data_IF_147177461725
#
_entry.id   IF_147177461725
#
_cell.length_a   1.000
_cell.length_b   1.000
_cell.length_c   1.000
_cell.angle_alpha   90.00
_cell.angle_beta   90.00
_cell.angle_gamma   90.00
#
_symmetry.space_group_name_H-M   'P 1'
#
loop_
_entity.id
_entity.type
_entity.pdbx_description
1 polymer ?
#
# COMPACT_ATOMS: atom_id res chain seq x y z
N UNK A 1 16.22 8.79 -2.57
CA UNK A 1 16.58 7.07 -2.53
C UNK A 1 15.50 6.16 -2.38
N UNK A 2 14.38 6.43 -2.01
CA UNK A 2 13.20 6.35 -2.18
C UNK A 2 12.22 7.46 -1.93
N UNK A 3 12.57 7.93 -0.42
CA UNK A 3 12.20 9.15 -0.33
C UNK A 3 13.05 10.25 -0.82
N UNK A 4 12.93 11.65 -1.08
CA UNK A 4 13.78 12.56 -1.63
C UNK A 4 15.01 13.60 -0.40
N UNK A 5 13.60 13.64 0.29
CA UNK A 5 14.54 14.48 1.39
C UNK A 5 14.65 14.07 3.05
N UNK A 6 15.54 14.09 3.50
CA UNK A 6 15.64 13.52 4.95
C UNK A 6 15.02 13.53 6.46
N UNK A 7 13.83 14.48 6.31
CA UNK A 7 13.16 14.69 6.95
C UNK A 7 11.55 14.29 6.41
N UNK A 8 11.50 13.20 5.65
CA UNK A 8 10.54 12.51 5.39
C UNK A 8 9.95 11.47 6.12
N UNK A 9 9.33 11.00 6.00
CA UNK A 9 9.34 9.78 6.70
C UNK A 9 8.19 8.89 6.09
N UNK A 10 8.77 7.32 6.42
CA UNK A 10 7.54 6.13 5.58
C UNK A 10 6.91 5.36 6.25
N UNK A 11 5.66 4.42 5.97
CA UNK A 11 5.24 3.69 6.61
C UNK A 11 6.51 2.38 6.84
N UNK A 12 7.09 2.42 5.97
CA UNK A 12 8.20 1.44 6.21
C UNK A 12 9.14 1.94 7.53
N UNK A 13 9.60 3.04 7.96
CA UNK A 13 10.21 3.95 9.23
C UNK A 13 8.94 3.88 10.38
N UNK A 14 8.16 4.16 10.32
CA UNK A 14 6.80 3.67 11.24
C UNK A 14 6.62 2.22 11.62
N UNK A 15 6.93 1.12 10.66
CA UNK A 15 7.16 -0.32 11.15
C UNK A 15 8.36 -0.80 11.61
N UNK A 16 9.39 -0.35 10.95
CA UNK A 16 10.30 -0.47 11.86
C UNK A 16 10.36 0.03 13.38
N UNK A 17 10.10 1.35 13.73
CA UNK A 17 9.82 1.63 15.16
C UNK A 17 8.32 1.11 15.96
N UNK A 18 7.88 -0.15 15.39
CA UNK A 18 7.32 -0.76 15.67
C UNK A 18 7.60 -1.80 16.15
N UNK A 19 8.34 -2.57 15.30
CA UNK A 19 9.73 -3.47 15.58
C UNK A 19 10.45 -3.88 16.36
N UNK A 20 11.21 -2.36 16.39
CA UNK A 20 12.16 -1.99 17.20
C UNK A 20 11.63 -2.17 19.28
N UNK A 21 10.08 -1.36 18.83
CA UNK A 21 9.74 -1.41 20.22
C UNK A 21 9.34 -2.98 20.80
N UNK A 22 8.61 -3.74 19.89
CA UNK A 22 8.45 -4.99 20.13
C UNK A 22 9.77 -6.09 20.57
N UNK A 23 11.15 -5.46 19.94
CA UNK A 23 12.40 -5.78 20.50
C UNK A 23 12.71 -6.32 21.64
N UNK A 24 12.75 -4.25 21.90
CA UNK A 24 12.72 -3.52 22.86
C UNK A 24 12.50 -4.49 24.34
N UNK A 25 11.30 -4.59 24.39
CA UNK A 25 10.01 -4.98 24.98
C UNK A 25 10.75 -6.48 25.71
N UNK A 26 10.45 -7.15 24.45
CA UNK A 26 11.39 -8.41 24.76
C UNK A 26 12.98 -8.93 25.30
N UNK A 27 13.22 -7.73 25.03
CA UNK A 27 14.98 -7.59 25.68
C UNK A 27 14.43 -7.13 26.90
N UNK A 28 14.03 -6.12 27.44
CA UNK A 28 13.79 -5.74 28.75
C UNK A 28 12.76 -6.72 29.46
N UNK A 29 11.96 -7.72 28.65
CA UNK A 29 11.34 -8.33 29.92
C UNK A 29 12.37 -10.00 30.00
N UNK A 30 13.12 -10.24 29.02
CA UNK A 30 14.26 -11.02 29.57
C UNK A 30 15.58 -10.48 30.40
N UNK A 31 15.42 -9.21 31.16
CA UNK A 31 16.04 -8.42 31.80
C UNK A 31 17.55 -8.29 31.24
N UNK A 32 17.66 -8.48 29.76
CA UNK A 32 18.93 -8.18 29.12
C UNK A 32 19.42 -6.63 29.08
N UNK A 33 18.37 -5.37 29.04
CA UNK A 33 18.79 -4.55 29.04
C UNK A 33 19.06 -3.67 30.26
N UNK A 34 19.99 -3.32 31.04
CA UNK A 34 20.11 -2.96 32.35
C UNK A 34 19.12 -1.45 32.69
N UNK A 35 19.24 -0.96 33.68
CA UNK A 35 18.24 0.46 33.62
C UNK A 35 16.33 0.56 33.30
N UNK A 36 16.28 -0.64 32.14
CA UNK A 36 14.80 -0.82 31.67
C UNK A 36 13.78 -1.29 32.63
N UNK A 37 12.92 -0.88 32.79
CA UNK A 37 11.49 -1.55 33.31
C UNK A 37 11.42 -2.92 32.23
N UNK A 38 10.52 -4.09 33.22
CA UNK A 38 10.67 -5.65 32.87
C UNK A 38 8.96 -5.20 32.38
N UNK A 39 8.30 -4.39 32.82
CA UNK A 39 6.96 -4.32 32.94
C UNK A 39 6.32 -2.72 32.09
N UNK A 40 7.45 -2.17 31.76
CA UNK A 40 6.54 -1.12 30.86
C UNK A 40 7.19 -1.38 29.48
N UNK A 41 6.44 -1.13 28.85
CA UNK A 41 6.13 -1.76 27.29
C UNK A 41 5.89 -0.15 26.46
N UNK A 42 6.79 -0.19 25.38
CA UNK A 42 6.75 0.83 24.26
C UNK A 42 6.00 0.34 22.95
N UNK A 43 5.48 -0.86 22.92
CA UNK A 43 4.96 -1.66 21.82
C UNK A 43 3.53 -1.24 21.30
N UNK A 44 2.76 -0.33 22.30
CA UNK A 44 1.39 0.08 21.95
C UNK A 44 1.85 1.98 21.37
N UNK A 45 2.44 2.47 22.06
CA UNK A 45 3.04 3.28 21.94
C UNK A 45 3.71 3.85 20.71
N UNK A 46 4.36 2.38 20.22
CA UNK A 46 4.77 2.50 18.67
C UNK A 46 4.18 2.47 18.07
N UNK A 47 2.90 1.84 18.13
CA UNK A 47 1.62 1.49 17.40
C UNK A 47 0.55 2.48 17.03
N UNK A 48 0.43 3.34 18.46
CA UNK A 48 0.17 4.60 18.33
C UNK A 48 0.88 5.66 17.37
N UNK A 49 2.00 5.97 17.41
CA UNK A 49 2.71 6.22 16.29
C UNK A 49 2.87 6.31 14.95
N UNK A 50 2.79 4.87 14.56
CA UNK A 50 2.54 4.75 13.31
C UNK A 50 1.44 4.76 12.58
N UNK A 51 0.31 4.48 13.66
CA UNK A 51 -1.26 5.52 13.25
C UNK A 51 -1.02 6.56 12.77
N UNK A 52 -0.26 7.50 13.01
CA UNK A 52 -0.10 8.74 12.08
C UNK A 52 -0.24 8.59 10.88
N UNK A 53 0.58 8.10 10.23
CA UNK A 53 0.17 7.47 9.15
C UNK A 53 -0.80 6.66 8.31
N UNK A 54 -1.75 6.37 8.94
CA UNK A 54 -3.39 6.86 8.55
C UNK A 54 -3.75 7.41 9.03
N UNK A 55 -4.44 8.00 7.39
CA UNK A 55 -5.17 8.91 7.33
C UNK A 55 -6.66 9.02 8.03
N UNK A 56 -6.88 10.30 8.72
CA UNK A 56 -7.92 10.59 9.47
C UNK A 56 -9.28 10.37 9.08
N UNK A 57 -10.09 9.91 9.61
CA UNK A 57 -11.76 10.10 9.06
C UNK A 57 -11.83 11.26 8.21
N UNK A 58 -11.44 12.27 8.78
CA UNK A 58 -11.29 13.62 7.91
C UNK A 58 -11.01 13.97 6.97
N UNK A 59 -9.49 13.21 6.66
CA UNK A 59 -8.60 12.94 5.66
C UNK A 59 -9.26 12.43 4.64
N UNK A 60 -9.81 11.12 4.68
CA UNK A 60 -10.43 10.45 3.88
C UNK A 60 -11.97 10.57 3.94
N UNK A 61 -12.44 11.87 3.86
CA UNK A 61 -14.08 12.12 4.26
C UNK A 61 -14.91 11.24 2.69
N UNK A 62 -15.98 11.01 2.99
CA UNK A 62 -16.53 10.66 1.99
C UNK A 62 -16.78 8.90 1.48
N UNK A 63 -15.42 7.97 1.67
CA UNK A 63 -15.04 6.64 1.49
C UNK A 63 -15.53 5.73 1.55
N UNK A 64 -16.01 5.60 3.15
CA UNK A 64 -17.10 4.67 4.07
C UNK A 64 -18.57 4.92 3.46
N UNK A 65 -19.17 6.12 3.17
CA UNK A 65 -20.55 6.53 2.28
C UNK A 65 -20.50 6.36 1.17
N UNK A 66 -19.78 5.68 -0.10
CA UNK A 66 -19.88 5.01 -0.95
C UNK A 66 -20.62 3.76 -0.89
N UNK A 67 -21.74 3.36 -1.99
CA UNK A 67 -21.79 2.11 -1.61
C UNK A 67 -21.39 1.38 -2.39
N UNK A 68 -20.76 1.48 -3.32
CA UNK A 68 -19.32 0.79 -4.20
C UNK A 68 -18.21 1.34 -4.37
N UNK A 69 -16.97 1.24 -4.83
CA UNK A 69 -15.78 2.11 -5.42
C UNK A 69 -15.57 1.58 -6.39
N UNK A 70 -14.95 2.67 -7.46
CA UNK A 70 -14.57 2.15 -8.26
C UNK A 70 -13.64 3.04 -9.21
N UNK A 71 -12.61 2.92 -10.18
CA UNK A 71 -11.54 3.15 -10.57
C UNK A 71 -11.72 3.23 -12.43
N UNK A 72 -11.70 4.28 -12.97
CA UNK A 72 -11.52 4.42 -14.23
C UNK A 72 -10.20 4.13 -14.78
N UNK A 73 -10.14 2.89 -15.19
CA UNK A 73 -9.15 2.58 -15.90
C UNK A 73 -8.19 3.38 -17.03
N UNK A 74 -6.61 3.65 -16.68
CA UNK A 74 -5.42 4.49 -16.96
C UNK A 74 -4.64 3.34 -17.65
N UNK A 75 -4.21 3.31 -18.44
CA UNK A 75 -2.41 3.09 -19.24
C UNK A 75 -1.52 3.33 -17.82
N UNK A 76 -0.75 2.86 -18.03
CA UNK A 76 0.93 3.01 -17.28
C UNK A 76 1.36 3.10 -18.26
N UNK A 77 2.75 3.73 -18.51
CA UNK A 77 3.81 4.10 -19.70
C UNK A 77 5.16 3.64 -19.28
N UNK A 78 5.68 2.64 -18.80
CA UNK A 78 6.82 2.25 -18.18
C UNK A 78 8.31 2.75 -18.82
N UNK A 79 7.73 2.65 -20.71
CA UNK A 79 9.21 3.27 -21.49
C UNK A 79 9.11 4.82 -21.54
N UNK A 80 8.43 5.81 -20.90
CA UNK A 80 8.28 7.35 -21.05
C UNK A 80 7.58 8.09 -20.04
N UNK A 81 8.54 8.64 -19.27
CA UNK A 81 7.41 9.88 -18.70
C UNK A 81 6.81 10.36 -19.96
N UNK A 82 7.62 11.30 -20.61
CA UNK A 82 6.82 12.06 -21.45
C UNK A 82 5.24 11.96 -22.34
N UNK A 83 4.91 10.60 -21.78
CA UNK A 83 3.06 10.20 -22.17
C UNK A 83 2.46 10.97 -21.26
N UNK A 84 2.91 11.17 -20.04
CA UNK A 84 1.82 11.37 -18.93
C UNK A 84 1.70 13.05 -19.25
N UNK A 85 0.39 13.24 -18.61
CA UNK A 85 -0.52 12.89 -17.78
C UNK A 85 -1.62 11.79 -19.57
N UNK A 86 -1.71 10.50 -18.61
CA UNK A 86 -2.66 9.09 -19.03
C UNK A 86 -4.13 9.51 -18.55
N UNK A 87 -5.12 9.10 -18.83
CA UNK A 87 -6.25 9.74 -18.53
C UNK A 87 -7.00 8.34 -18.72
N UNK A 88 -8.30 7.71 -17.91
CA UNK A 88 -9.31 6.88 -18.04
C UNK A 88 -10.24 7.09 -18.86
N UNK A 89 -11.54 6.63 -18.81
CA UNK A 89 -12.74 6.88 -18.97
C UNK A 89 -13.82 6.28 -18.34
N UNK A 90 -15.09 6.48 -18.26
CA UNK A 90 -16.10 5.93 -17.91
C UNK A 90 -16.96 4.88 -18.42
N UNK A 91 -16.06 4.32 -19.36
CA UNK A 91 -16.40 2.97 -20.04
C UNK A 91 -15.96 1.93 -20.07
N UNK A 92 -14.35 2.03 -18.84
CA UNK A 92 -14.01 1.16 -18.70
C UNK A 92 -13.26 1.61 -17.42
N UNK A 93 -13.63 0.53 -16.44
CA UNK A 93 -13.84 0.91 -14.69
C UNK A 93 -13.27 -0.41 -14.67
N UNK A 94 -12.64 -0.31 -13.49
CA UNK A 94 -12.14 -1.49 -12.08
C UNK A 94 -13.15 -1.37 -11.04
N UNK A 95 -13.78 -2.52 -10.58
CA UNK A 95 -14.88 -1.97 -9.42
C UNK A 95 -14.52 -3.13 -8.60
N UNK A 96 -14.09 -2.49 -7.17
CA UNK A 96 -13.85 -3.10 -5.98
C UNK A 96 -14.55 -4.25 -5.10
N UNK A 97 -14.29 -5.65 -4.81
CA UNK A 97 -15.02 -6.59 -4.42
C UNK A 97 -15.02 -6.47 -3.06
N UNK A 98 -14.28 -6.20 -2.56
CA UNK A 98 -14.30 -5.75 -0.99
C UNK A 98 -15.01 -4.91 -0.32
N UNK A 99 -15.01 -3.81 -0.62
CA UNK A 99 -15.69 -2.39 -0.10
C UNK A 99 -17.07 -2.67 0.62
N UNK A 100 -18.28 -3.57 0.01
CA UNK A 100 -18.94 -3.81 0.86
C UNK A 100 -18.87 -4.59 2.35
N UNK A 101 -18.21 -5.62 1.97
CA UNK A 101 -17.55 -6.20 3.21
C UNK A 101 -16.59 -5.24 4.52
N UNK A 102 -15.93 -4.75 4.00
CA UNK A 102 -15.21 -3.33 4.88
C UNK A 102 -16.24 -2.83 5.65
N UNK A 103 -17.31 -2.36 4.78
CA UNK A 103 -18.15 -0.90 5.11
C UNK A 103 -18.92 -1.75 6.29
N UNK A 104 -19.34 -2.99 5.98
CA UNK A 104 -20.39 -3.90 7.13
C UNK A 104 -19.71 -4.48 8.14
N UNK A 105 -18.32 -4.78 8.26
CA UNK A 105 -17.14 -4.81 9.16
C UNK A 105 -16.43 -3.22 9.99
N UNK A 106 -16.26 -2.41 9.75
CA UNK A 106 -15.59 -1.61 10.07
C UNK A 106 -16.09 -0.22 9.75
N UNK A 107 -17.55 0.36 9.67
CA UNK A 107 -18.48 1.71 9.76
C UNK A 107 -17.85 2.70 10.77
N UNK A 108 -18.38 1.59 12.03
CA UNK A 108 -17.37 2.19 12.94
C UNK A 108 -16.06 2.84 13.33
N UNK A 109 -15.32 2.22 12.65
CA UNK A 109 -14.13 2.94 12.20
C UNK A 109 -14.21 3.70 11.03
N UNK A 110 -14.85 3.99 10.24
CA UNK A 110 -14.63 5.32 9.55
C UNK A 110 -13.96 5.54 8.67
N UNK A 111 -12.78 4.84 8.80
CA UNK A 111 -11.41 5.16 7.58
C UNK A 111 -10.87 3.81 7.04
N UNK A 112 -10.51 3.73 5.53
CA UNK A 112 -9.54 3.15 5.19
C UNK A 112 -8.38 2.90 6.17
N UNK A 113 -8.42 2.02 6.80
CA UNK A 113 -7.21 1.62 7.75
C UNK A 113 -5.64 0.92 7.34
N UNK A 114 -5.54 1.78 6.56
CA UNK A 114 -4.25 1.46 6.08
C UNK A 114 -3.29 2.88 5.84
N UNK A 115 -2.02 2.59 6.10
CA UNK A 115 -0.59 3.51 6.59
C UNK A 115 -0.96 4.27 4.81
N UNK A 116 -0.81 5.41 4.49
CA UNK A 116 0.21 6.23 3.18
C UNK A 116 1.53 5.90 3.45
N UNK A 117 2.35 5.70 2.53
CA UNK A 117 3.11 5.29 2.22
C UNK A 117 4.62 6.41 3.00
N UNK A 118 4.38 7.59 2.23
CA UNK A 118 4.82 8.95 2.17
C UNK A 118 4.42 10.01 3.14
N UNK A 119 5.49 11.10 4.32
CA UNK A 119 4.49 12.20 4.67
C UNK A 119 6.09 12.88 5.00
N UNK A 120 5.85 14.38 4.72
CA UNK A 120 6.91 15.59 5.16
C UNK A 120 6.41 15.66 6.91
N UNK A 121 7.24 15.49 7.61
CA UNK A 121 7.41 15.20 8.90
C UNK A 121 7.29 16.72 9.65
N UNK A 122 8.15 17.97 8.48
CA UNK A 122 8.27 18.97 9.47
C UNK A 122 7.98 19.83 8.47
N UNK A 123 6.98 19.86 7.54
CA UNK A 123 6.22 20.73 6.43
C UNK A 123 7.21 21.45 5.52
N UNK A 124 8.31 20.73 5.42
CA UNK A 124 9.50 21.17 4.11
C UNK A 124 8.81 21.85 3.20
N UNK A 125 7.86 20.80 2.86
CA UNK A 125 7.93 21.58 1.18
C UNK A 125 6.61 22.45 1.49
N UNK A 126 6.42 22.56 2.31
CA UNK A 126 4.95 23.69 2.59
C UNK A 126 3.68 23.88 2.36
N UNK A 127 3.21 22.28 1.75
CA UNK A 127 2.03 21.88 1.59
C UNK A 127 0.96 21.86 3.11
N UNK A 128 1.64 21.89 4.22
CA UNK A 128 0.22 22.10 5.25
C UNK A 128 0.25 23.28 5.78
N UNK A 129 1.17 24.53 4.82
CA UNK A 129 0.51 25.96 4.98
C UNK A 129 1.54 27.16 5.92
N UNK A 130 2.68 26.04 6.39
CA UNK A 130 3.40 26.71 7.55
C UNK A 130 4.35 27.58 6.73
N UNK A 131 4.94 29.26 7.64
CA UNK A 131 5.28 30.03 7.21
C UNK A 131 6.90 29.27 6.48
N UNK A 132 7.28 29.86 5.54
CA UNK A 132 8.59 29.75 5.25
C UNK A 132 10.07 29.96 6.04
N UNK A 133 10.71 28.72 6.51
CA UNK A 133 11.51 28.81 7.70
C UNK A 133 11.02 28.02 9.23
N UNK A 134 9.63 28.23 9.04
CA UNK A 134 8.73 27.75 10.61
C UNK A 134 8.94 26.18 10.40
N UNK A 135 8.45 25.20 11.58
CA UNK A 135 8.60 23.87 11.15
C UNK A 135 6.87 23.95 11.58
N UNK A 136 6.37 23.10 10.35
CA UNK A 136 5.06 22.75 10.19
C UNK A 136 4.48 21.67 10.91
N UNK A 137 3.34 20.82 10.98
CA UNK A 137 2.88 19.91 10.88
C UNK A 137 3.35 18.37 9.78
N UNK A 138 2.85 17.20 10.38
CA UNK A 138 3.13 16.02 9.26
C UNK A 138 2.08 16.54 8.45
N UNK A 139 2.38 16.48 7.23
CA UNK A 139 2.05 16.60 5.98
C UNK A 139 2.01 14.94 4.89
N UNK A 140 0.70 14.45 4.63
CA UNK A 140 1.07 13.75 3.37
C UNK A 140 1.13 13.98 2.19
N UNK A 141 1.79 13.57 1.68
CA UNK A 141 2.85 13.79 0.34
C UNK A 141 2.68 12.41 -0.15
N UNK A 142 2.67 13.16 -1.89
CA UNK A 142 3.02 11.56 -2.76
C UNK A 142 4.23 12.51 -3.78
N UNK A 143 5.08 10.95 -4.31
CA UNK A 143 5.82 11.12 -5.61
C UNK A 143 5.48 11.34 -6.62
N UNK A 144 6.16 9.41 -6.62
CA UNK A 144 5.57 8.73 -7.87
C UNK A 144 4.48 8.80 -8.20
N UNK A 145 4.15 9.01 -9.40
CA UNK A 145 2.82 8.75 -10.32
C UNK A 145 2.86 8.37 -12.04
N UNK A 146 4.32 8.58 -12.87
CA UNK A 146 4.65 8.32 -14.15
C UNK A 146 5.41 7.02 -14.46
N UNK A 147 5.26 6.60 -14.09
CA UNK A 147 5.77 4.87 -14.57
C UNK A 147 7.04 4.54 -14.33
N UNK A 148 7.29 3.33 -14.94
CA UNK A 148 8.96 2.58 -13.93
C UNK A 148 10.07 3.38 -14.21
N UNK A 149 10.00 4.61 -15.34
CA UNK A 149 11.13 5.28 -15.88
C UNK A 149 11.10 6.27 -14.50
N UNK A 150 10.08 6.87 -14.32
CA UNK A 150 10.25 8.03 -13.21
C UNK A 150 10.95 7.73 -12.11
N UNK A 151 12.24 7.73 -12.10
CA UNK A 151 13.30 7.84 -10.47
C UNK A 151 13.43 8.66 -9.56
N UNK A 152 13.38 8.79 -8.40
CA UNK A 152 13.43 9.28 -7.18
C UNK A 152 13.97 10.98 -7.65
N UNK A 153 15.16 11.44 -8.67
CA UNK A 153 14.92 12.32 -9.30
C UNK A 153 14.17 13.37 -10.29
N UNK A 154 13.13 12.18 -10.32
CA UNK A 154 12.15 12.57 -11.57
C UNK A 154 11.05 13.04 -11.32
N UNK A 155 10.70 12.89 -9.99
CA UNK A 155 9.46 12.83 -9.28
C UNK A 155 8.99 14.58 -9.18
N UNK A 156 7.76 14.50 -9.20
CA UNK A 156 6.97 16.25 -8.87
C UNK A 156 6.60 15.86 -7.27
N UNK A 157 7.13 16.44 -5.89
CA UNK A 157 6.54 16.17 -4.92
C UNK A 157 5.37 16.63 -4.89
N UNK A 158 4.16 16.16 -4.36
CA UNK A 158 2.86 16.66 -4.46
C UNK A 158 1.58 16.36 -3.22
N UNK A 159 0.97 17.25 -2.57
CA UNK A 159 0.16 16.71 -1.64
C UNK A 159 -0.73 15.39 -1.50
N UNK A 160 -1.21 15.21 -0.62
CA UNK A 160 -1.92 13.81 -1.19
C UNK A 160 -3.62 14.68 -0.81
N UNK A 161 -3.58 15.86 -0.42
CA UNK A 161 -4.67 16.54 0.05
C UNK A 161 -4.47 17.47 -1.13
N UNK A 162 -5.25 17.77 -2.27
CA UNK A 162 -4.92 18.62 -3.14
C UNK A 162 -6.18 19.82 -3.20
N UNK A 163 -5.83 21.15 -3.00
CA UNK A 163 -6.75 22.26 -2.62
C UNK A 163 -6.72 23.20 -3.71
N UNK A 164 -6.08 22.68 -5.13
CA UNK A 164 -5.63 24.10 -5.98
C UNK A 164 -4.95 24.58 -5.60
N UNK A 165 -4.29 25.25 -4.56
CA UNK A 165 -3.46 25.95 -4.33
C UNK A 165 -2.42 26.61 -4.51
N UNK A 166 -1.12 24.98 -4.93
CA UNK A 166 -0.16 24.57 -5.49
C UNK A 166 -0.63 24.56 -7.06
N UNK A 167 0.92 24.55 -7.84
CA UNK A 167 1.41 24.07 -8.62
C UNK A 167 0.23 24.95 -10.11
N UNK A 168 -0.14 24.45 -11.00
CA UNK A 168 -0.87 24.71 -11.50
C UNK A 168 -2.21 25.57 -11.82
N UNK A 169 -2.61 26.74 -12.44
CA UNK A 169 -3.95 26.94 -12.54
C UNK A 169 -5.13 26.37 -12.81
N UNK A 170 -6.40 25.80 -12.45
CA UNK A 170 -7.10 25.13 -12.66
C UNK A 170 -6.50 23.31 -12.55
N UNK A 171 -5.35 23.20 -11.95
CA UNK A 171 -5.03 21.78 -12.16
C UNK A 171 -4.22 21.34 -10.65
N UNK A 172 -4.03 22.13 -9.94
CA UNK A 172 -3.26 22.04 -8.65
C UNK A 172 -2.04 21.67 -9.12
N UNK A 173 -1.34 20.74 -8.37
CA UNK A 173 -0.03 20.07 -8.84
C UNK A 173 -0.28 18.41 -8.97
N UNK A 174 -1.42 18.13 -9.27
CA UNK A 174 -1.79 16.92 -10.09
C UNK A 174 -1.44 17.52 -11.78
N UNK A 175 -0.83 18.85 -12.44
CA UNK A 175 -1.17 19.05 -13.47
C UNK A 175 0.22 18.33 -14.59
N UNK A 176 1.29 17.39 -13.54
CA UNK A 176 1.86 16.86 -14.12
C UNK A 176 1.87 14.76 -15.02
N UNK A 177 0.29 14.38 -14.32
CA UNK A 177 -0.14 13.60 -14.29
C UNK A 177 -1.82 13.37 -14.55
N UNK A 178 -2.53 14.66 -14.17
CA UNK A 178 -3.69 14.84 -14.77
C UNK A 178 -3.95 15.82 -15.72
N UNK A 179 -5.01 15.36 -16.85
CA UNK A 179 -5.52 17.05 -17.54
C UNK A 179 -6.39 17.86 -17.14
N UNK A 180 -6.96 17.16 -15.57
CA UNK A 180 -7.86 18.00 -15.07
C UNK A 180 -8.29 17.59 -13.88
N UNK A 181 -8.34 18.14 -12.78
CA UNK A 181 -8.09 17.83 -11.10
C UNK A 181 -9.10 18.70 -10.39
N UNK A 182 -9.93 18.15 -9.49
CA UNK A 182 -10.56 18.95 -8.85
C UNK A 182 -10.11 18.61 -7.36
N UNK A 183 -10.48 19.96 -6.88
CA UNK A 183 -10.50 19.60 -4.77
C UNK A 183 -10.60 17.79 -4.59
N UNK A 184 -9.62 17.41 -4.29
CA UNK A 184 -9.52 15.77 -3.90
C UNK A 184 -8.75 15.22 -2.97
N UNK A 185 -8.93 13.79 -2.41
CA UNK A 185 -7.53 13.40 -1.16
C UNK A 185 -7.30 11.89 -2.17
N UNK A 186 -6.24 11.58 -2.18
CA UNK A 186 -5.85 10.47 -2.72
C UNK A 186 -4.10 9.94 -1.98
N UNK A 187 -4.76 8.81 -1.26
CA UNK A 187 -3.53 7.76 -0.39
C UNK A 187 -3.01 6.73 -1.07
N UNK A 188 -1.95 6.46 -0.86
CA UNK A 188 -1.06 5.06 -1.32
C UNK A 188 -0.62 4.14 -0.16
N UNK A 189 -0.68 2.70 0.38
CA UNK A 189 -0.02 1.85 1.04
C UNK A 189 1.02 1.59 -0.14
N UNK A 190 1.99 1.48 1.14
CA UNK A 190 3.16 0.06 0.73
C UNK A 190 2.84 -1.10 1.62
N UNK A 191 2.23 -1.87 1.42
CA UNK A 191 1.98 -3.28 1.81
C UNK A 191 3.27 -3.78 2.34
N UNK A 192 4.36 -4.13 2.15
CA UNK A 192 5.49 -4.47 2.83
C UNK A 192 5.57 -4.22 4.05
N UNK A 193 5.23 -2.65 4.34
CA UNK A 193 5.66 -1.97 5.59
C UNK A 193 4.15 -2.34 6.88
N UNK A 194 3.28 -2.44 5.83
CA UNK A 194 1.75 -2.82 6.67
C UNK A 194 2.20 -4.40 7.46
N UNK A 195 2.98 -5.26 6.58
CA UNK A 195 3.29 -6.78 7.03
C UNK A 195 4.18 -6.83 7.72
N UNK A 196 5.40 -5.67 7.72
CA UNK A 196 5.87 -5.55 8.93
C UNK A 196 5.57 -5.34 10.13
N UNK A 197 5.14 -4.52 9.94
CA UNK A 197 4.19 -3.89 11.26
C UNK A 197 2.93 -5.20 12.23
N UNK A 198 2.62 -6.20 10.79
CA UNK A 198 1.59 -6.73 11.72
C UNK A 198 2.78 -8.33 12.49
N UNK A 199 3.83 -8.45 11.69
CA UNK A 199 4.99 -9.29 11.88
C UNK A 199 5.27 -9.08 13.50
N UNK A 200 5.61 -7.45 13.44
CA UNK A 200 6.40 -7.27 14.84
C UNK A 200 5.21 -7.19 15.55
N UNK A 201 3.93 -7.03 15.23
CA UNK A 201 2.75 -7.47 16.46
C UNK A 201 2.84 -9.04 17.00
N UNK A 202 2.79 -9.55 15.76
CA UNK A 202 2.91 -11.00 15.86
C UNK A 202 4.33 -11.68 16.79
N UNK A 203 5.20 -11.30 16.68
CA UNK A 203 6.84 -11.55 17.18
C UNK A 203 6.60 -11.28 18.49
N UNK A 204 5.75 -9.98 19.14
CA UNK A 204 5.40 -9.33 20.38
C UNK A 204 4.55 -10.74 21.31
N UNK A 205 3.27 -10.81 20.58
CA UNK A 205 2.53 -11.53 20.80
C UNK A 205 3.47 -13.25 21.71
N UNK A 206 4.29 -13.64 20.61
CA UNK A 206 4.71 -14.95 20.64
C UNK A 206 5.93 -14.65 21.77
N UNK A 207 6.39 -13.41 21.97
CA UNK A 207 7.63 -13.30 23.14
C UNK A 207 7.07 -12.84 24.29
N UNK A 208 5.66 -12.56 24.55
CA UNK A 208 4.88 -12.54 26.06
C UNK A 208 4.59 -11.09 26.19
N UNK A 209 4.58 -10.23 25.02
CA UNK A 209 4.95 -8.97 25.55
C UNK A 209 4.04 -7.80 24.43
N UNK A 210 3.22 -9.01 23.91
CA UNK A 210 2.30 -8.26 23.59
C UNK A 210 1.09 -7.47 23.92
N UNK A 211 0.41 -6.51 23.24
CA UNK A 211 -0.98 -5.63 23.62
C UNK A 211 -2.22 -6.00 22.81
N UNK A 212 -3.08 -6.19 23.80
CA UNK A 212 -3.85 -6.33 22.91
C UNK A 212 -4.80 -5.76 22.23
N UNK A 213 -5.17 -4.05 22.71
CA UNK A 213 -5.05 -3.20 21.57
C UNK A 213 -4.26 -3.26 19.98
N UNK A 214 -3.07 -3.25 20.78
CA UNK A 214 -2.21 -3.80 19.29
C UNK A 214 -2.39 -4.97 18.38
N UNK A 215 -2.52 -6.19 18.77
CA UNK A 215 -2.81 -7.20 18.34
C UNK A 215 -4.43 -7.11 17.57
N UNK A 216 -5.43 -6.62 18.16
CA UNK A 216 -6.75 -6.30 17.29
C UNK A 216 -6.18 -5.35 16.25
N UNK A 217 -5.77 -4.06 16.46
CA UNK A 217 -5.78 -3.18 15.71
C UNK A 217 -4.64 -3.72 14.27
N UNK A 218 -3.70 -4.81 14.67
CA UNK A 218 -2.75 -5.33 13.32
C UNK A 218 -3.89 -6.16 12.80
N UNK A 219 -4.73 -7.15 13.34
CA UNK A 219 -5.85 -7.51 12.66
C UNK A 219 -6.63 -7.05 11.40
N UNK A 220 -6.82 -5.78 12.16
CA UNK A 220 -7.48 -4.68 11.43
C UNK A 220 -6.88 -4.68 9.95
N UNK A 221 -6.00 -4.10 10.07
CA UNK A 221 -4.98 -3.50 9.31
C UNK A 221 -4.60 -4.46 8.25
N UNK A 222 -4.33 -5.74 9.04
CA UNK A 222 -4.10 -6.95 7.67
C UNK A 222 -5.46 -7.51 6.94
N UNK A 223 -6.62 -7.10 7.60
CA UNK A 223 -7.95 -6.99 6.64
C UNK A 223 -8.15 -5.80 5.76
N UNK A 224 -7.60 -5.16 5.72
CA UNK A 224 -7.44 -3.74 5.20
C UNK A 224 -6.77 -4.13 3.78
N UNK A 225 -5.54 -5.02 4.38
CA UNK A 225 -4.27 -5.63 3.24
C UNK A 225 -4.69 -6.56 2.08
N UNK A 226 -5.84 -6.89 2.55
CA UNK A 226 -6.51 -7.84 1.40
C UNK A 226 -7.00 -7.20 -0.02
N UNK A 227 -6.93 -6.03 0.39
CA UNK A 227 -6.88 -5.00 -1.14
C UNK A 227 -5.50 -5.54 -1.80
N UNK A 228 -4.28 -5.38 -1.28
CA UNK A 228 -3.43 -5.49 -2.13
C UNK A 228 -2.93 -7.17 -2.93
N UNK A 229 -4.27 -7.75 -2.16
CA UNK A 229 -4.22 -9.36 -3.21
C UNK A 229 -4.94 -8.90 -4.89
N UNK A 230 -5.32 -7.60 -5.21
CA UNK A 230 -6.15 -8.07 -6.49
C UNK A 230 -5.28 -6.74 -7.14
N UNK A 231 -5.80 -7.57 -8.70
CA UNK A 231 -5.17 -6.75 -9.66
C UNK A 231 -5.48 -5.23 -9.68
N UNK A 232 -4.96 -4.33 -10.52
CA UNK A 232 -4.97 -2.82 -10.01
C UNK A 232 -6.77 -2.29 -10.29
N UNK A 233 -6.96 -2.52 -11.61
CA UNK A 233 -8.31 -2.94 -11.64
C UNK A 233 -9.22 -3.59 -11.70
N UNK A 234 -9.09 -4.93 -10.78
CA UNK A 234 -9.78 -5.71 -10.84
C UNK A 234 -9.96 -7.03 -11.70
N UNK A 235 -9.68 -7.08 -13.00
CA UNK A 235 -9.25 -7.16 -14.05
C UNK A 235 -9.16 -9.29 -13.78
N UNK A 236 -9.67 -10.30 -14.18
CA UNK A 236 -8.98 -11.18 -14.33
C UNK A 236 -7.80 -11.61 -14.68
N UNK A 237 -7.18 -12.21 -13.62
CA UNK A 237 -5.84 -12.84 -13.90
C UNK A 237 -5.32 -13.41 -15.14
N UNK A 238 -4.90 -12.64 -15.93
CA UNK A 238 -4.31 -13.46 -17.32
C UNK A 238 -5.17 -12.45 -18.42
N UNK A 239 -5.74 -11.38 -18.16
CA UNK A 239 -6.28 -11.31 -18.80
C UNK A 239 -6.45 -10.74 -20.49
N UNK A 240 -5.35 -10.02 -20.45
CA UNK A 240 -4.27 -9.40 -21.78
C UNK A 240 -5.01 -8.80 -22.96
N UNK A 241 -5.88 -7.78 -21.90
CA UNK A 241 -6.85 -6.78 -23.07
C UNK A 241 -7.36 -5.92 -22.00
N UNK A 242 -6.61 -4.39 -22.27
CA UNK A 242 -7.29 -2.91 -20.95
C UNK A 242 -8.65 -3.15 -20.91
N UNK A 243 -9.57 -3.77 -22.26
CA UNK A 243 -11.05 -3.80 -22.55
C UNK A 243 -11.84 -5.00 -21.56
N UNK A 244 -10.83 -5.33 -20.99
CA UNK A 244 -11.66 -7.03 -19.99
C UNK A 244 -12.46 -5.92 -18.77
N UNK A 245 -13.60 -6.56 -18.53
CA UNK A 245 -14.27 -5.97 -17.57
C UNK A 245 -13.80 -6.28 -15.87
N UNK A 246 -14.15 -5.87 -15.29
CA UNK A 246 -13.38 -6.58 -13.73
C UNK A 246 -14.27 -7.54 -13.23
N UNK A 247 -13.73 -8.35 -12.47
CA UNK A 247 -13.52 -9.86 -12.69
C UNK A 247 -14.19 -10.61 -11.16
N UNK A 248 -14.14 -9.58 -9.88
CA UNK A 248 -14.31 -9.72 -8.50
C UNK A 248 -12.99 -10.61 -8.26
N UNK A 249 -13.64 -11.63 -7.42
CA UNK A 249 -12.64 -12.81 -6.39
C UNK A 249 -11.89 -13.09 -7.75
N UNK A 250 -11.74 -13.15 -9.15
CA UNK A 250 -11.01 -13.77 -10.04
C UNK A 250 -9.89 -13.21 -10.68
N UNK A 251 -10.21 -11.76 -9.73
CA UNK A 251 -8.65 -10.55 -9.92
C UNK A 251 -8.05 -10.66 -8.45
N UNK A 252 -8.05 -11.70 -7.85
CA UNK A 252 -7.07 -12.18 -6.88
C UNK A 252 -6.06 -12.72 -7.27
N UNK A 253 -4.89 -11.89 -7.56
CA UNK A 253 -3.56 -12.95 -7.51
C UNK A 253 -2.78 -13.21 -5.63
N UNK A 254 -3.61 -13.26 -4.85
CA UNK A 254 -3.47 -13.47 -3.31
C UNK A 254 -1.65 -13.76 -3.13
N UNK A 255 -1.05 -12.22 -3.71
CA UNK A 255 0.00 -12.00 -3.50
C UNK A 255 -0.01 -10.40 -2.64
N UNK A 256 1.17 -10.06 -2.16
CA UNK A 256 1.14 -8.43 -1.57
C UNK A 256 1.87 -7.87 -2.76
N UNK A 257 1.36 -7.22 -3.63
CA UNK A 257 1.36 -6.03 -4.76
C UNK A 257 1.87 -5.05 -4.26
N UNK A 258 2.54 -3.98 -5.11
CA UNK A 258 3.13 -2.99 -4.77
C UNK A 258 2.62 -1.70 -3.88
N UNK A 259 1.23 -1.48 -4.24
CA UNK A 259 0.35 -1.15 -3.79
C UNK A 259 -1.16 -1.23 -3.66
N UNK A 260 -1.97 -0.76 -3.09
CA UNK A 260 -3.59 -0.12 -3.22
C UNK A 260 -3.55 0.74 -3.06
N UNK A 261 -4.10 1.75 -3.85
CA UNK A 261 -4.28 3.37 -3.63
C UNK A 261 -6.13 3.59 -3.47
N UNK A 262 -6.01 4.49 -2.80
CA UNK A 262 -7.68 5.02 -2.66
C UNK A 262 -7.99 6.67 -2.89
N UNK A 263 -8.84 7.42 -3.10
CA UNK A 263 -8.88 8.63 -3.19
C UNK A 263 -10.42 8.82 -3.23
N UNK A 264 -10.62 10.42 -3.28
CA UNK A 264 -11.74 11.08 -3.33
C UNK A 264 -12.06 12.21 -3.49
N UNK A 265 -13.43 12.65 -3.48
CA UNK A 265 -13.89 14.57 -3.63
C UNK A 265 -13.57 15.04 -2.38
N UNK A 266 -12.27 15.48 -2.25
CA UNK A 266 -11.88 16.84 -1.87
C UNK A 266 -13.14 17.83 -1.50
N UNK A 267 -14.45 18.22 -2.17
CA UNK A 267 -14.71 19.18 -1.56
C UNK A 267 -16.15 18.83 -0.40
N UNK A 268 -16.51 20.04 0.14
CA UNK A 268 -17.68 19.21 1.01
C UNK A 268 -18.88 18.31 0.76
N UNK A 269 -19.13 18.25 -0.54
CA UNK A 269 -19.89 17.09 -1.14
C UNK A 269 -19.21 15.99 -1.27
N UNK A 270 -18.38 15.43 -1.19
CA UNK A 270 -17.99 14.13 -0.98
C UNK A 270 -18.87 13.35 -1.96
N UNK A 271 -18.66 13.44 -3.15
CA UNK A 271 -19.86 12.72 -4.32
C UNK A 271 -19.22 11.25 -4.95
N UNK A 272 -18.18 10.96 -4.75
CA UNK A 272 -17.53 9.90 -5.05
C UNK A 272 -15.80 9.76 -4.32
N UNK A 273 -15.50 8.30 -4.42
CA UNK A 273 -14.50 7.70 -4.55
C UNK A 273 -14.26 6.38 -5.35
N UNK A 274 -13.04 6.20 -5.15
CA UNK A 274 -12.25 5.10 -5.77
C UNK A 274 -11.00 4.52 -5.16
N UNK A 275 -10.87 2.95 -5.41
CA UNK A 275 -9.71 2.05 -4.98
C UNK A 275 -9.15 1.10 -5.95
N UNK A 276 -7.93 1.24 -5.78
CA UNK A 276 -7.24 0.29 -6.89
C UNK A 276 -6.06 -0.43 -6.27
N UNK A 277 -6.11 -1.91 -6.48
CA UNK A 277 -4.98 -2.99 -6.26
C UNK A 277 -3.90 -2.78 -6.77
N UNK A 278 -3.12 -3.64 -6.82
CA UNK A 278 -1.87 -2.96 -8.06
C UNK A 278 -1.56 -4.36 -8.70
N UNK A 279 -1.62 -4.56 -10.13
CA UNK A 279 -0.95 -5.73 -10.53
C UNK A 279 0.17 -6.28 -10.88
N UNK A 280 1.01 -5.59 -10.12
CA UNK A 280 2.72 -6.29 -9.76
C UNK A 280 2.98 -6.09 -8.53
N UNK A 281 3.50 -7.98 -8.36
CA UNK A 281 3.98 -8.25 -7.43
C UNK A 281 5.48 -8.76 -7.64
N UNK A 282 6.04 -8.02 -6.41
CA UNK A 282 7.51 -8.04 -5.84
C UNK A 282 8.26 -9.19 -4.55
N UNK A 283 8.98 -9.73 -5.00
CA UNK A 283 9.36 -10.95 -3.93
C UNK A 283 9.51 -10.64 -3.01
N UNK A 284 10.26 -9.17 -2.50
CA UNK A 284 10.57 -8.98 -1.36
C UNK A 284 9.16 -8.21 -0.61
N UNK A 285 8.30 -7.70 -1.25
CA UNK A 285 6.87 -7.38 -0.43
C UNK A 285 6.44 -8.73 -0.04
N UNK A 286 6.39 -9.62 -0.50
CA UNK A 286 5.82 -10.83 0.22
C UNK A 286 5.88 -11.33 1.79
N UNK A 287 4.98 -10.99 2.94
CA UNK A 287 5.51 -11.46 3.78
C UNK A 287 4.79 -13.09 4.78
N UNK A 288 4.93 -14.18 4.41
CA UNK A 288 4.37 -15.08 4.44
C UNK A 288 4.69 -15.35 6.34
N UNK A 289 5.10 -14.88 6.56
CA UNK A 289 5.12 -14.66 8.44
C UNK A 289 4.07 -13.56 8.97
N UNK A 290 4.03 -12.24 8.01
CA UNK A 290 2.92 -11.70 9.01
C UNK A 290 1.67 -12.61 7.86
N UNK A 291 0.99 -13.21 7.14
CA UNK A 291 0.15 -13.78 6.87
C UNK A 291 -0.31 -15.35 7.52
N UNK A 292 0.96 -15.80 8.66
CA UNK A 292 1.12 -17.18 9.24
C UNK A 292 0.37 -16.13 10.46
N UNK A 293 1.13 -14.89 10.69
CA UNK A 293 0.28 -14.68 12.27
C UNK A 293 -0.96 -14.16 12.36
N UNK A 294 -1.46 -13.53 11.19
CA UNK A 294 -2.81 -13.13 10.80
C UNK A 294 -3.77 -14.75 11.26
N UNK A 295 -3.45 -15.66 10.13
CA UNK A 295 -3.62 -16.85 10.46
C UNK A 295 -3.52 -17.61 11.53
N UNK A 296 -3.09 -18.03 12.28
CA UNK A 296 -2.38 -18.50 13.73
C UNK A 296 -2.09 -17.89 14.96
N UNK A 297 -2.15 -16.57 15.20
CA UNK A 297 -2.23 -16.05 16.28
C UNK A 297 -3.34 -15.37 16.44
N UNK A 298 -4.63 -15.76 17.46
CA UNK A 298 -5.78 -15.86 17.89
C UNK A 298 -6.19 -14.52 18.01
N UNK A 299 -5.24 -13.06 18.71
CA UNK A 299 -5.49 -12.04 19.14
C UNK A 299 -5.88 -11.21 17.54
N UNK A 300 -4.75 -11.49 17.05
CA UNK A 300 -4.48 -10.76 15.43
C UNK A 300 -5.08 -11.52 14.98
N UNK A 301 -6.20 -12.22 14.51
CA UNK A 301 -7.09 -13.15 14.14
C UNK A 301 -8.75 -12.61 14.34
N UNK A 302 -8.62 -12.54 15.77
CA UNK A 302 -9.85 -12.07 15.91
C UNK A 302 -9.98 -10.35 15.44
N UNK A 303 -9.16 -9.40 15.47
CA UNK A 303 -9.34 -8.47 14.55
C UNK A 303 -9.42 -8.33 12.96
N UNK A 304 -9.56 -9.50 12.44
CA UNK A 304 -10.06 -9.27 10.96
C UNK A 304 -11.11 -9.65 11.21
N UNK A 305 -12.28 -8.79 10.94
CA UNK A 305 -13.89 -8.63 11.17
C UNK A 305 -14.85 -8.77 10.00
N UNK A 306 -14.09 -8.56 8.43
CA UNK A 306 -14.47 -8.66 7.60
C UNK A 306 -14.81 -9.89 6.76
N UNK A 307 -15.77 -10.34 6.38
CA UNK A 307 -16.10 -11.67 5.55
C UNK A 307 -14.88 -12.19 4.53
N UNK A 308 -14.60 -13.60 5.01
CA UNK A 308 -13.57 -14.16 3.79
C UNK A 308 -11.66 -13.54 4.24
N UNK A 309 -11.66 -13.20 5.33
CA UNK A 309 -10.18 -12.92 5.32
C UNK A 309 -9.07 -13.97 5.77
N UNK A 310 -9.88 -15.15 6.88
CA UNK A 310 -9.21 -16.18 7.01
C UNK A 310 -8.91 -16.98 5.74
N UNK A 311 -10.07 -17.11 5.02
CA UNK A 311 -9.75 -18.25 3.72
C UNK A 311 -8.85 -16.90 1.94
N UNK A 312 -8.82 -15.68 2.16
CA UNK A 312 -7.85 -15.18 1.30
C UNK A 312 -6.58 -15.05 2.16
N UNK A 313 -6.38 -15.34 3.39
CA UNK A 313 -4.89 -15.60 3.80
C UNK A 313 -4.48 -16.83 3.77
N UNK A 314 -5.06 -17.79 3.97
CA UNK A 314 -4.78 -19.16 3.46
C UNK A 314 -4.10 -19.27 2.26
N UNK A 315 -4.94 -18.93 1.30
CA UNK A 315 -4.80 -18.81 -0.07
C UNK A 315 -3.56 -17.73 -0.38
N UNK A 316 -3.32 -16.87 0.13
CA UNK A 316 -1.79 -15.62 0.20
C UNK A 316 -0.86 -16.52 0.54
N UNK A 317 -0.82 -16.87 2.01
CA UNK A 317 0.51 -17.55 2.57
C UNK A 317 0.83 -19.13 1.49
N UNK A 318 -0.24 -19.93 1.09
CA UNK A 318 0.26 -20.71 0.08
C UNK A 318 0.76 -20.35 -1.14
N UNK A 319 0.39 -19.15 -1.97
CA UNK A 319 1.11 -18.35 -3.00
C UNK A 319 2.41 -17.38 -2.70
N UNK A 320 2.33 -17.35 -2.01
CA UNK A 320 3.47 -16.36 -1.08
C UNK A 320 4.85 -17.00 -1.36
N UNK A 321 4.51 -18.19 -0.87
CA UNK A 321 5.71 -19.43 -0.58
C UNK A 321 6.14 -19.95 -1.92
N UNK A 322 4.16 -20.54 -2.49
CA UNK A 322 5.16 -20.63 -4.63
C UNK A 322 5.88 -19.83 -4.78
N UNK A 323 5.40 -18.93 -4.73
CA UNK A 323 6.07 -17.44 -5.53
C UNK A 323 7.78 -17.33 -5.06
N UNK A 324 8.17 -17.71 -3.97
CA UNK A 324 9.00 -17.49 -3.13
C UNK A 324 10.39 -18.83 -4.39
N UNK A 325 9.57 -19.80 -4.43
CA UNK A 325 9.89 -21.35 -4.72
C UNK A 325 10.26 -20.92 -6.28
N UNK A 326 9.17 -20.63 -7.07
CA UNK A 326 9.17 -19.92 -8.59
C UNK A 326 10.38 -19.06 -8.71
N UNK A 327 10.42 -18.16 -7.89
CA UNK A 327 11.73 -17.22 -8.33
C UNK A 327 13.08 -17.68 -8.17
N UNK A 328 13.74 -18.38 -7.37
CA UNK A 328 14.93 -19.34 -7.11
C UNK A 328 15.60 -19.24 -8.38
N UNK A 329 16.48 -18.47 -8.67
CA UNK A 329 17.36 -18.95 -9.38
C UNK A 329 18.47 -19.50 -9.10
N UNK A 330 19.14 -20.47 -10.14
CA UNK A 330 19.90 -21.50 -9.70
C UNK A 330 21.61 -20.93 -8.98
N UNK A 331 21.60 -19.84 -9.22
CA UNK A 331 22.16 -19.38 -7.80
C UNK A 331 21.86 -19.61 -6.61
N UNK A 332 20.54 -18.96 -6.34
CA UNK A 332 19.98 -18.91 -4.95
C UNK A 332 19.31 -17.66 -4.74
N UNK A 333 19.82 -16.48 -4.92
CA UNK A 333 18.93 -15.11 -4.83
C UNK A 333 17.43 -15.94 -5.49
N UNK A 334 16.35 -14.65 -5.23
CA UNK A 334 15.13 -14.60 -5.87
C UNK A 334 14.77 -13.48 -6.80
N UNK A 335 14.59 -14.33 -7.92
CA UNK A 335 14.38 -13.40 -9.08
C UNK A 335 13.02 -11.68 -8.75
N UNK A 336 13.07 -11.06 -9.72
CA UNK A 336 12.20 -9.75 -9.10
C UNK A 336 10.52 -10.26 -9.14
N UNK A 337 9.68 -10.97 -10.04
CA UNK A 337 8.47 -10.84 -9.53
C UNK A 337 7.53 -11.33 -10.72
N UNK A 338 6.00 -10.35 -11.13
CA UNK A 338 4.79 -11.10 -11.56
C UNK A 338 4.19 -10.00 -12.07
N UNK A 339 3.56 -9.64 -13.10
CA UNK A 339 2.49 -8.49 -13.42
C UNK A 339 1.40 -9.11 -14.20
N UNK A 340 0.27 -8.63 -13.53
CA UNK A 340 -1.08 -8.82 -14.99
C UNK A 340 -1.40 -8.27 -15.74
N UNK A 341 -0.56 -6.65 -15.35
CA UNK A 341 -0.44 -5.68 -16.68
C UNK A 341 0.79 -5.24 -17.83
N UNK A 342 1.02 -6.21 -18.22
CA UNK A 342 2.09 -6.25 -19.01
C UNK A 342 2.04 -4.54 -19.97
N UNK A 343 3.37 -4.10 -20.11
CA UNK A 343 3.78 -2.73 -20.41
C UNK A 343 2.53 -1.82 -19.88
N UNK A 344 1.97 -2.02 -18.68
CA UNK A 344 1.16 -0.79 -18.04
C UNK A 344 -0.60 -1.25 -18.67
N UNK A 345 -0.50 -1.55 -19.91
CA UNK A 345 -2.59 -1.36 -20.65
C UNK A 345 -2.70 -3.06 -20.77
N UNK A 346 -2.46 -3.74 -19.95
CA UNK A 346 -2.84 -5.08 -20.03
C UNK A 346 -2.83 -5.96 -21.43
N UNK A 347 -1.26 -5.56 -22.00
CA UNK A 347 -1.18 -6.06 -23.67
C UNK A 347 -0.44 -7.45 -23.39
N UNK A 348 -0.76 -7.68 -24.76
CA UNK A 348 -0.76 -9.36 -24.85
C UNK A 348 0.86 -9.61 -24.25
N UNK A 349 0.87 -10.95 -23.55
CA UNK A 349 2.54 -11.49 -23.31
C UNK A 349 3.35 -12.09 -24.29
N UNK A 350 4.90 -11.40 -24.26
CA UNK A 350 5.35 -12.06 -25.08
C UNK A 350 5.32 -13.25 -25.60
N UNK A 351 5.89 -14.35 -26.70
CA UNK A 351 5.33 -15.75 -26.39
C UNK A 351 6.73 -16.28 -25.67
N UNK A 352 6.16 -17.15 -25.15
CA UNK A 352 7.30 -17.94 -24.19
C UNK A 352 7.45 -17.36 -23.18
N UNK A 353 7.24 -16.03 -22.34
CA UNK A 353 7.23 -15.69 -21.01
C UNK A 353 6.87 -16.77 -20.19
N UNK A 354 7.93 -17.13 -19.23
CA UNK A 354 7.43 -17.82 -17.87
C UNK A 354 6.26 -17.20 -17.31
N UNK A 355 5.46 -17.79 -16.46
CA UNK A 355 3.90 -17.37 -16.05
C UNK A 355 3.85 -18.13 -14.66
N UNK A 356 3.39 -17.09 -13.60
CA UNK A 356 2.99 -17.47 -12.01
C UNK A 356 1.28 -17.21 -12.18
N UNK A 357 0.99 -18.11 -11.88
CA UNK A 357 -1.04 -18.32 -11.73
C UNK A 357 -1.14 -17.33 -12.87
N UNK A 358 -0.68 -17.72 -14.49
CA UNK A 358 -1.03 -16.60 -15.38
C UNK A 358 -0.31 -15.30 -15.47
N UNK A 359 -0.17 -14.79 -14.13
CA UNK A 359 1.04 -13.51 -14.59
C UNK A 359 1.96 -13.95 -14.95
N UNK A 360 2.72 -12.61 -15.92
CA UNK A 360 3.91 -12.78 -16.36
C UNK A 360 5.18 -12.59 -15.86
N UNK A 361 6.13 -13.33 -15.89
CA UNK A 361 7.19 -12.88 -15.01
C UNK A 361 8.07 -11.43 -15.57
N UNK A 362 8.62 -10.97 -14.64
CA UNK A 362 8.93 -9.75 -14.97
C UNK A 362 10.50 -9.35 -13.56
N UNK A 363 11.77 -8.93 -14.09
CA UNK A 363 12.63 -8.78 -14.02
C UNK A 363 13.13 -7.73 -12.88
N UNK A 364 12.49 -6.81 -13.09
CA UNK A 364 11.52 -5.56 -12.12
C UNK A 364 10.30 -5.48 -12.13
N UNK A 365 9.61 -5.63 -11.55
CA UNK A 365 8.65 -5.25 -10.94
C UNK A 365 8.76 -3.50 -10.72
N UNK A 366 8.05 -2.89 -11.42
CA UNK A 366 7.39 -1.68 -10.88
C UNK A 366 8.62 -0.35 -11.40
N UNK A 367 9.94 -0.28 -11.05
CA UNK A 367 10.64 0.57 -11.29
C UNK A 367 11.66 -0.19 -12.11
N UNK A 368 12.51 0.81 -13.28
CA UNK A 368 13.41 0.59 -13.95
C UNK A 368 14.89 1.68 -13.85
N UNK A 369 14.36 2.96 -13.32
CA UNK A 369 15.53 3.13 -13.23
C UNK A 369 15.93 3.81 -11.84
N UNK A 370 16.78 3.28 -10.89
CA UNK A 370 17.30 1.90 -11.19
C UNK A 370 16.36 0.41 -11.16
N UNK A 371 16.64 -0.37 -11.74
CA UNK A 371 15.79 -1.83 -11.61
C UNK A 371 15.32 -2.26 -10.48
N UNK A 372 14.27 -2.78 -9.74
CA UNK A 372 13.67 -2.64 -8.85
C UNK A 372 14.27 -3.73 -7.84
N UNK A 373 14.58 -5.02 -8.70
CA UNK A 373 15.28 -6.43 -8.56
C UNK A 373 16.88 -6.20 -8.62
N UNK A 374 17.44 -4.63 -8.40
CA UNK A 374 19.16 -4.85 -8.49
C UNK A 374 19.32 -4.52 -7.00
N UNK A 375 18.61 -4.10 -6.29
CA UNK A 375 18.84 -4.19 -4.70
C UNK A 375 19.00 -5.23 -3.87
N UNK A 376 20.34 -5.36 -3.34
CA UNK A 376 20.44 -6.84 -2.37
C UNK A 376 19.74 -6.79 -0.92
N UNK A 377 19.00 -5.71 -0.90
CA UNK A 377 18.35 -5.07 0.27
C UNK A 377 17.40 -6.31 1.01
#
# INVERSE_FOLDING_TARGET
EAPDYGHETTSEAMSYIVWIAAMHDNLANKGIVEGVSKTDRDLAKAWDTLEALIPSKAQQAGFFDQSSLSAQVSAEHPDSIEKYPAQGSSSNTGSNPLHTKFKSAYSSEGREYLLHWLADVDDWYGFGGSARGEKGELTFINTFQRGDQESCFETIPHPSIETLKYGASGQGMKFAFQSSTSESWSYTNAPDAEDRAIQAAFAADRWGVGDATVSSKAGMLGDFCRNDMYDKYYKEIGCQNMQSASAGDKGKHYLMSWYTAWGGDGSSQHQWAWQIGCSHAHQFYQNPLAAFGLLYDSKIHDGMKAEGATKDYEDSLTRQLEMYLWLSSAEGPFAGGCTNCWMGDYETYPSGIPQFYKMAYIEQPVYADPGSNHWTG
#
